data_IF_668688457009
#
_entry.id   IF_668688457009
#
_cell.length_a   1.000
_cell.length_b   1.000
_cell.length_c   1.000
_cell.angle_alpha   90.00
_cell.angle_beta   90.00
_cell.angle_gamma   90.00
#
_symmetry.space_group_name_H-M   'P 1'
#
loop_
_entity.id
_entity.type
_entity.pdbx_description
1 polymer ?
#
# COMPACT_ATOMS: atom_id res chain seq x y z
N UNK A 1 -0.29 -6.95 -13.53
CA UNK A 1 -0.60 -6.78 -12.11
C UNK A 1 -0.64 -5.45 -11.51
N UNK A 2 -1.98 -5.22 -11.20
CA UNK A 2 -2.02 -3.94 -10.88
C UNK A 2 -1.29 -3.61 -9.40
N UNK A 3 -0.60 -2.12 -9.36
CA UNK A 3 -0.03 -1.42 -8.42
C UNK A 3 -0.39 -0.34 -7.92
N UNK A 4 -0.18 0.70 -6.98
CA UNK A 4 -0.75 1.70 -6.68
C UNK A 4 0.54 2.23 -5.90
N UNK A 5 0.91 3.45 -5.34
CA UNK A 5 1.94 3.81 -4.86
C UNK A 5 1.82 4.47 -3.83
N UNK A 6 1.79 4.22 -2.93
CA UNK A 6 1.56 4.83 -1.43
C UNK A 6 2.79 5.80 -0.96
N UNK A 7 2.29 7.10 -0.44
CA UNK A 7 3.32 7.41 0.70
C UNK A 7 3.86 6.63 1.71
N UNK A 8 5.16 6.82 2.48
CA UNK A 8 5.62 6.19 3.87
C UNK A 8 4.98 7.26 4.64
N UNK A 9 4.27 6.58 5.78
CA UNK A 9 4.60 5.73 6.56
C UNK A 9 3.52 4.72 5.83
N UNK A 10 2.44 5.16 5.42
CA UNK A 10 1.24 4.50 5.12
C UNK A 10 2.00 2.97 4.35
N UNK A 11 2.86 3.00 3.84
CA UNK A 11 2.65 1.60 2.14
C UNK A 11 3.31 0.71 3.91
N UNK A 12 4.23 1.20 4.13
CA UNK A 12 4.89 0.39 5.22
C UNK A 12 3.27 -0.40 6.56
N UNK A 13 2.80 0.39 6.70
CA UNK A 13 1.83 0.70 8.11
C UNK A 13 0.90 -0.43 7.12
N UNK A 14 0.29 -0.39 5.86
CA UNK A 14 -0.65 -1.34 5.23
C UNK A 14 0.70 -2.90 5.28
N UNK A 15 1.54 -2.85 4.61
CA UNK A 15 2.01 -4.12 4.50
C UNK A 15 2.44 -4.62 6.06
N UNK A 16 2.53 -4.10 6.86
CA UNK A 16 2.40 -4.62 8.31
C UNK A 16 1.34 -5.23 8.75
N UNK A 17 0.28 -4.72 8.70
CA UNK A 17 -1.07 -4.94 8.50
C UNK A 17 -1.75 -4.21 9.94
N UNK A 18 -1.07 -2.89 9.77
CA UNK A 18 -1.91 -1.97 10.69
C UNK A 18 -3.11 -1.18 10.00
N UNK A 19 -2.84 -0.45 9.38
CA UNK A 19 -3.14 0.07 8.61
C UNK A 19 -4.27 -0.92 7.14
N UNK A 20 -5.40 -0.32 7.38
CA UNK A 20 -6.69 -2.05 6.92
C UNK A 20 -7.18 -1.19 5.96
N UNK A 21 -7.35 0.38 6.38
CA UNK A 21 -8.44 1.30 5.04
C UNK A 21 -7.25 2.12 4.48
N UNK A 22 -7.02 2.29 3.31
CA UNK A 22 -6.13 3.53 2.48
C UNK A 22 -7.38 4.34 1.95
N UNK A 23 -7.42 5.64 2.26
CA UNK A 23 -8.30 6.62 1.75
C UNK A 23 -7.77 7.28 -0.09
N UNK A 24 -8.80 7.02 -0.88
CA UNK A 24 -8.51 7.92 -2.10
C UNK A 24 -9.78 9.08 -2.62
N UNK A 25 -8.99 9.65 -2.98
CA UNK A 25 -10.76 10.89 -3.64
C UNK A 25 -11.36 10.28 -4.85
N UNK A 26 -10.65 9.13 -5.43
CA UNK A 26 -11.70 8.45 -6.40
C UNK A 26 -12.03 7.03 -6.12
N UNK A 27 -13.00 6.70 -6.42
CA UNK A 27 -13.08 5.44 -6.49
C UNK A 27 -12.92 4.32 -7.39
N UNK A 28 -13.29 3.30 -7.56
CA UNK A 28 -12.44 1.95 -7.92
C UNK A 28 -13.62 0.82 -8.22
N UNK A 29 -13.89 0.28 -8.95
CA UNK A 29 -14.21 -1.33 -9.56
C UNK A 29 -13.26 -2.32 -9.16
N UNK A 30 -12.03 -2.11 -9.15
CA UNK A 30 -11.26 -3.40 -9.07
C UNK A 30 -11.41 -3.84 -7.55
N UNK A 31 -11.07 -5.09 -7.73
CA UNK A 31 -11.11 -6.06 -6.67
C UNK A 31 -10.05 -6.98 -6.84
N UNK A 32 -9.06 -7.29 -5.60
CA UNK A 32 -8.20 -8.47 -5.82
C UNK A 32 -6.71 -8.15 -5.16
N UNK A 33 -5.80 -8.98 -5.59
CA UNK A 33 -4.45 -8.35 -5.11
C UNK A 33 -4.09 -7.18 -5.95
N UNK A 34 -3.18 -5.83 -4.98
CA UNK A 34 -2.47 -5.05 -5.56
C UNK A 34 -1.40 -5.32 -4.94
N UNK A 35 -0.46 -5.01 -5.85
CA UNK A 35 1.17 -4.11 -5.69
C UNK A 35 1.12 -3.33 -4.81
N UNK A 36 1.58 -3.12 -3.55
CA UNK A 36 1.89 -2.07 -2.75
C UNK A 36 3.15 -1.11 -3.44
N UNK A 37 3.20 -0.10 -4.01
CA UNK A 37 4.52 0.49 -4.53
C UNK A 37 4.76 1.44 -2.96
N UNK A 38 6.18 1.62 -2.39
CA UNK A 38 6.50 2.63 -1.35
C UNK A 38 6.70 3.88 -2.12
N UNK A 39 6.16 5.17 -2.13
CA UNK A 39 6.28 6.14 -2.96
C UNK A 39 8.13 6.64 -2.31
N UNK A 40 8.31 7.43 -3.44
CA UNK A 40 10.09 8.22 -3.13
C UNK A 40 9.37 9.51 -1.84
N UNK A 41 8.72 9.84 -1.97
CA UNK A 41 8.37 11.01 -0.94
C UNK A 41 7.45 10.07 0.66
N UNK A 42 8.30 10.58 1.65
CA UNK A 42 8.21 10.30 2.90
C UNK A 42 6.94 11.86 3.99
N UNK A 43 6.41 11.38 4.50
CA UNK A 43 5.72 12.39 5.14
C UNK A 43 5.76 12.36 6.41
N UNK A 44 7.19 12.84 6.63
CA UNK A 44 7.77 13.46 8.13
C UNK A 44 6.86 13.68 8.86
N UNK A 45 6.38 14.28 8.71
CA UNK A 45 5.08 14.87 9.94
C UNK A 45 4.28 13.53 10.23
N UNK A 46 3.76 13.06 9.79
CA UNK A 46 2.95 11.48 10.35
C UNK A 46 4.19 10.56 10.83
N UNK A 47 5.52 10.26 10.30
CA UNK A 47 6.44 9.57 10.66
C UNK A 47 6.67 10.07 12.37
N UNK A 48 6.87 11.11 12.60
CA UNK A 48 7.10 11.90 13.73
C UNK A 48 5.95 11.20 14.94
N UNK A 49 4.43 11.74 14.43
CA UNK A 49 3.56 11.54 15.01
C UNK A 49 3.01 9.84 15.81
N UNK A 50 3.90 9.79 14.40
CA UNK A 50 3.38 7.48 14.83
C UNK A 50 4.80 7.38 15.77
N UNK A 51 6.32 7.70 15.84
CA UNK A 51 7.24 7.35 16.37
C UNK A 51 8.11 6.72 15.52
N UNK A 52 7.66 6.29 14.58
CA UNK A 52 8.52 5.79 13.53
C UNK A 52 9.76 6.65 12.78
N UNK A 53 10.77 5.44 12.41
CA UNK A 53 11.91 6.36 11.88
C UNK A 53 11.61 6.16 10.46
N UNK A 54 12.00 7.71 10.11
CA UNK A 54 11.55 7.76 8.39
C UNK A 54 12.76 7.08 7.75
N UNK A 55 13.91 7.09 8.38
CA UNK A 55 15.80 6.42 7.48
C UNK A 55 15.16 5.04 8.14
N UNK A 56 14.52 4.60 8.02
CA UNK A 56 14.61 2.92 8.42
C UNK A 56 13.24 2.97 7.13
N UNK A 57 12.79 3.34 6.72
CA UNK A 57 11.57 2.70 5.55
C UNK A 57 12.25 3.37 4.15
N UNK A 58 11.66 2.06 3.50
CA UNK A 58 12.12 1.70 2.23
C UNK A 58 10.79 2.46 1.17
N UNK A 59 11.84 3.05 0.02
CA UNK A 59 11.03 4.29 -0.74
C UNK A 59 11.88 3.93 -2.34
N UNK A 60 10.57 4.38 -2.76
CA UNK A 60 10.89 4.04 -4.61
C UNK A 60 11.09 2.66 -4.72
N UNK A 61 10.48 1.74 -4.00
CA UNK A 61 10.12 -0.02 -4.69
C UNK A 61 9.22 -0.35 -4.33
N UNK A 62 8.32 -1.92 -5.03
CA UNK A 62 7.85 -2.59 -4.59
C UNK A 62 8.08 -3.25 -2.90
N UNK A 63 7.17 -2.88 -1.97
CA UNK A 63 7.59 -3.85 -0.83
C UNK A 63 6.35 -5.23 -0.54
N UNK A 64 5.68 -4.99 -1.18
CA UNK A 64 4.37 -6.47 -0.87
C UNK A 64 3.43 -6.26 -1.30
N UNK A 65 2.60 -7.17 -1.12
CA UNK A 65 0.96 -6.90 -1.66
C UNK A 65 -0.21 -6.95 -0.87
N UNK A 66 -1.23 -6.31 -1.64
CA UNK A 66 -2.50 -6.51 -0.04
C UNK A 66 -3.87 -6.89 -1.57
N UNK A 67 -4.83 -7.00 -0.41
CA UNK A 67 -5.88 -7.60 -1.32
C UNK A 67 -7.19 -6.62 -1.02
N UNK A 68 -7.51 -6.00 -2.49
CA UNK A 68 -8.80 -4.93 -1.93
C UNK A 68 -10.21 -5.24 -2.28
N UNK A 69 -10.79 -5.60 -0.99
CA UNK A 69 -11.92 -6.48 -0.89
C UNK A 69 -13.19 -5.54 -1.01
N UNK A 70 -13.41 -4.23 -1.09
CA UNK A 70 -14.18 -3.43 -0.86
C UNK A 70 -13.98 -2.29 -0.66
N UNK A 71 -14.47 -1.25 -1.18
CA UNK A 71 -14.76 0.56 -0.92
C UNK A 71 -15.65 0.66 -0.28
N UNK A 72 -15.65 1.75 0.45
CA UNK A 72 -16.36 2.31 1.45
C UNK A 72 -16.34 4.01 0.89
N UNK A 73 -17.61 4.04 0.92
CA UNK A 73 -18.01 6.21 0.67
C UNK A 73 -17.92 6.41 2.00
N UNK A 74 -17.51 7.23 2.55
CA UNK A 74 -17.61 8.17 3.85
C UNK A 74 -18.27 9.41 3.31
N UNK A 75 -19.91 9.39 3.96
CA UNK A 75 -20.66 10.42 3.74
C UNK A 75 -20.37 11.74 5.03
N UNK A 76 -19.70 11.33 6.23
CA UNK A 76 -19.24 12.39 6.91
C UNK A 76 -17.84 12.48 7.67
N UNK A 77 -17.61 13.56 8.29
CA UNK A 77 -16.61 12.99 9.25
C UNK A 77 -16.39 12.48 10.27
N UNK A 78 -17.67 12.50 10.87
CA UNK A 78 -17.88 11.55 11.76
C UNK A 78 -17.74 10.07 11.36
N UNK A 79 -18.19 9.55 10.52
CA UNK A 79 -17.84 8.17 9.63
C UNK A 79 -16.48 7.96 9.75
N UNK A 80 -15.88 9.13 8.87
CA UNK A 80 -14.43 8.99 9.15
C UNK A 80 -13.51 8.72 10.28
N UNK A 81 -13.61 9.72 11.05
CA UNK A 81 -13.21 9.86 12.30
C UNK A 81 -13.28 8.27 13.27
N UNK A 82 -14.46 7.74 12.87
CA UNK A 82 -14.96 6.25 13.75
C UNK A 82 -14.07 5.02 13.32
N UNK A 83 -13.36 5.35 11.95
CA UNK A 83 -12.27 4.73 11.60
C UNK A 83 -10.95 5.19 11.29
N UNK A 84 -10.89 5.97 12.15
CA UNK A 84 -9.54 6.38 12.56
C UNK A 84 -7.96 5.64 12.75
N UNK A 85 -8.76 4.27 13.95
CA UNK A 85 -7.32 3.33 13.71
C UNK A 85 -7.11 2.86 12.81
N UNK A 86 -8.08 2.43 11.32
CA UNK A 86 -7.82 1.66 10.67
C UNK A 86 -7.25 2.47 9.05
N UNK A 87 -7.47 3.94 8.86
CA UNK A 87 -6.93 4.58 7.92
C UNK A 87 -5.76 5.64 8.53
N UNK A 88 -5.38 5.74 9.80
CA UNK A 88 -4.68 6.39 10.05
C UNK A 88 -4.34 8.06 9.63
N UNK A 89 -5.67 8.26 9.08
CA UNK A 89 -5.75 9.71 8.54
C UNK A 89 -6.15 10.69 9.02
N UNK A 90 -6.21 11.72 8.83
CA UNK A 90 -7.42 13.32 9.04
C UNK A 90 -8.71 12.74 9.03
N UNK A 91 -9.43 12.92 9.58
CA UNK A 91 -11.18 13.08 9.98
C UNK A 91 -11.38 14.58 8.76
N UNK A 92 -10.93 14.92 8.10
CA UNK A 92 -11.61 15.85 7.05
C UNK A 92 -11.45 15.63 5.76
N UNK A 93 -11.51 14.29 5.49
CA UNK A 93 -11.54 14.34 3.64
C UNK A 93 -10.59 14.53 2.95
N UNK A 94 -9.30 15.53 3.68
CA UNK A 94 -8.03 15.84 2.66
C UNK A 94 -7.45 14.93 2.16
N UNK A 95 -7.15 13.59 2.63
CA UNK A 95 -6.88 12.45 1.89
C UNK A 95 -8.19 11.27 1.46
N UNK A 96 -9.21 12.00 0.76
CA UNK A 96 -10.63 11.37 0.13
C UNK A 96 -11.45 10.81 0.99
N UNK A 97 -12.19 10.31 0.48
CA UNK A 97 -13.81 9.90 1.28
C UNK A 97 -14.14 8.48 0.98
N UNK A 98 -13.28 7.83 -0.10
CA UNK A 98 -13.29 6.59 -0.62
C UNK A 98 -12.08 5.49 -0.09
N UNK A 99 -13.25 4.38 1.15
CA UNK A 99 -11.82 3.99 1.76
C UNK A 99 -11.74 2.56 0.85
N UNK A 100 -10.60 2.54 0.70
CA UNK A 100 -10.14 0.77 -0.26
C UNK A 100 -9.86 0.21 1.02
N UNK A 101 -11.12 -0.98 1.34
CA UNK A 101 -10.91 -2.11 2.58
C UNK A 101 -9.64 -3.18 2.03
N UNK A 102 -9.10 -3.29 3.15
CA UNK A 102 -7.90 -4.58 2.50
C UNK A 102 -7.54 -4.95 3.06
N UNK A 103 -7.25 -6.39 3.06
CA UNK A 103 -7.06 -7.49 4.14
C UNK A 103 -5.68 -8.63 3.26
N UNK A 104 -4.91 -9.30 3.99
CA UNK A 104 -4.37 -10.49 3.57
C UNK A 104 -2.98 -9.69 3.16
N UNK A 105 -2.26 -8.75 3.81
CA UNK A 105 -0.70 -7.93 3.41
C UNK A 105 0.38 -8.96 3.23
N UNK A 106 0.70 -9.13 2.31
CA UNK A 106 2.11 -10.33 2.40
C UNK A 106 3.36 -9.14 2.01
N UNK A 107 4.59 -9.40 2.41
CA UNK A 107 5.66 -8.21 2.42
C UNK A 107 6.38 -9.18 1.40
N UNK A 108 6.78 -8.43 0.63
CA UNK A 108 8.13 -9.21 -0.85
C UNK A 108 9.48 -9.03 0.33
N UNK A 109 9.94 -10.82 -0.15
CA UNK A 109 11.55 -10.93 1.22
C UNK A 109 12.31 -9.62 0.62
N UNK A 110 12.68 -9.48 -0.56
CA UNK A 110 13.34 -8.40 -1.57
C UNK A 110 12.91 -7.77 -1.79
N UNK A 111 12.63 -5.42 -1.91
CA UNK A 111 12.06 -4.83 -2.44
C UNK A 111 12.09 -5.04 -3.49
N UNK A 112 11.35 -4.78 -4.79
CA UNK A 112 11.61 -4.79 -6.40
C UNK A 112 11.71 -2.70 -6.44
N UNK A 113 13.32 -2.58 -7.30
CA UNK A 113 12.91 -0.98 -7.28
C UNK A 113 11.90 -0.64 -8.61
N UNK A 114 11.37 0.27 -8.40
CA UNK A 114 10.11 0.55 -9.24
C UNK A 114 9.33 1.67 -9.32
N UNK A 115 9.73 2.86 -10.52
CA UNK A 115 8.62 3.86 -10.63
C UNK A 115 6.95 4.08 -10.02
N UNK A 116 6.88 4.63 -9.41
CA UNK A 116 5.57 5.06 -8.87
C UNK A 116 4.51 5.98 -10.13
N UNK A 117 3.24 5.38 -10.49
CA UNK A 117 2.61 6.59 -11.17
C UNK A 117 1.14 6.81 -10.17
N UNK A 118 0.51 7.41 -10.74
CA UNK A 118 -0.71 8.16 -10.71
C UNK A 118 -1.59 6.91 -10.54
N UNK A 119 -3.06 6.56 -9.42
CA UNK A 119 -3.89 6.28 -9.27
C UNK A 119 -3.36 4.49 -9.75
N UNK A 120 -4.05 3.29 -9.72
CA UNK A 120 -3.54 2.08 -10.15
C UNK A 120 -2.67 2.04 -11.56
N UNK A 121 -1.61 1.71 -11.56
CA UNK A 121 -1.06 1.23 -13.07
C UNK A 121 -0.74 -0.34 -13.05
N UNK A 122 -0.03 -0.60 -13.97
CA UNK A 122 0.42 -1.66 -14.11
C UNK A 122 2.01 -1.68 -13.95
N UNK A 123 2.08 -3.05 -13.33
CA UNK A 123 3.45 -3.42 -13.02
C UNK A 123 4.22 -4.20 -13.97
N UNK A 124 5.05 -3.74 -14.70
CA UNK A 124 5.72 -4.35 -15.98
C UNK A 124 7.24 -4.88 -15.62
N UNK A 125 7.32 -6.85 -14.86
CA UNK A 125 8.70 -7.27 -14.55
C UNK A 125 9.71 -6.82 -15.53
N UNK A 126 9.55 -6.51 -16.58
CA UNK A 126 10.18 -6.52 -18.05
C UNK A 126 11.24 -5.09 -17.60
N UNK A 127 10.61 -4.58 -17.02
CA UNK A 127 11.42 -3.26 -16.56
C UNK A 127 11.98 -2.79 -15.07
N UNK A 128 12.34 -3.85 -14.38
CA UNK A 128 13.26 -4.51 -13.74
C UNK A 128 14.14 -4.76 -13.79
N UNK A 129 15.63 -4.27 -12.77
CA UNK A 129 16.58 -5.13 -13.31
C UNK A 129 17.35 -6.68 -12.93
N UNK A 130 16.58 -7.19 -11.64
CA UNK A 130 16.53 -8.16 -11.39
C UNK A 130 15.42 -9.85 -11.84
N UNK A 131 15.87 -10.05 -12.83
CA UNK A 131 15.31 -11.38 -13.30
C UNK A 131 14.65 -12.57 -12.75
N UNK A 132 15.31 -12.44 -11.70
CA UNK A 132 15.07 -13.73 -10.59
C UNK A 132 13.78 -12.97 -9.97
N UNK A 133 13.81 -11.91 -9.44
CA UNK A 133 12.76 -11.80 -8.86
C UNK A 133 11.37 -11.58 -9.61
N UNK A 134 11.60 -11.29 -11.50
CA UNK A 134 10.54 -10.85 -11.78
C UNK A 134 10.05 -12.75 -12.08
N UNK A 135 10.91 -13.67 -12.12
CA UNK A 135 9.94 -14.78 -12.79
C UNK A 135 9.48 -15.63 -11.49
N UNK A 136 9.76 -15.02 -9.99
CA UNK A 136 9.31 -15.68 -9.13
C UNK A 136 7.75 -15.25 -8.63
N UNK A 137 8.01 -13.78 -9.34
CA UNK A 137 6.65 -12.44 -8.93
C UNK A 137 5.39 -13.27 -9.03
N UNK A 138 5.69 -14.24 -10.38
CA UNK A 138 4.17 -14.71 -11.33
C UNK A 138 3.85 -16.08 -11.45
N UNK A 139 4.77 -16.98 -10.64
CA UNK A 139 4.51 -18.04 -10.19
C UNK A 139 3.89 -18.35 -8.58
N UNK A 140 3.08 -18.87 -9.12
CA UNK A 140 1.72 -18.86 -7.50
C UNK A 140 2.72 -19.57 -6.27
N UNK A 141 3.63 -21.22 -6.82
CA UNK A 141 4.71 -21.25 -5.90
C UNK A 141 5.91 -20.81 -5.16
N UNK A 142 5.61 -19.14 -4.97
CA UNK A 142 7.09 -18.59 -4.89
C UNK A 142 6.32 -18.14 -3.42
N UNK A 143 6.13 -19.05 -2.36
CA UNK A 143 5.86 -19.01 -1.06
C UNK A 143 6.97 -18.07 -0.60
N UNK A 144 8.25 -18.31 -0.95
CA UNK A 144 9.46 -17.95 -0.01
C UNK A 144 9.72 -16.83 -0.51
N UNK A 145 8.86 -16.07 -1.52
CA UNK A 145 8.90 -14.51 -2.07
C UNK A 145 8.61 -13.80 -0.96
N UNK A 146 7.11 -14.20 -0.16
CA UNK A 146 6.54 -13.42 0.38
C UNK A 146 6.49 -13.47 1.74
N UNK A 147 6.04 -12.99 2.54
CA UNK A 147 6.40 -12.63 4.07
C UNK A 147 4.97 -12.65 4.70
N UNK A 148 3.92 -13.39 5.57
CA UNK A 148 2.79 -13.08 5.81
C UNK A 148 2.93 -11.94 6.98
N UNK A 149 2.17 -11.17 7.58
CA UNK A 149 2.08 -10.38 8.68
C UNK A 149 0.97 -10.73 9.24
N UNK A 150 1.06 -10.71 10.99
CA UNK A 150 0.30 -11.19 11.52
C UNK A 150 0.06 -10.12 12.76
#
# INVERSE_FOLDING_TARGET
>A
MKCLSICQPYAELIIDGKKTIELRKWNTKFRGDFLVHAAKNVLEKDCRKMKISSETLTTGAIIGKVNLVDVKKYESNKELKADQTKHYSSSDFSKGRYGFILEKPKRLRVPIEYSGKLNFFEFHPEETKNTDIKIDLFEEEHRYMWINHH
#
